data_IF_437929149184
#
_entry.id   IF_437929149184
#
_cell.length_a   1.000
_cell.length_b   1.000
_cell.length_c   1.000
_cell.angle_alpha   90.00
_cell.angle_beta   90.00
_cell.angle_gamma   90.00
#
_symmetry.space_group_name_H-M   'P 1'
#
loop_
_entity.id
_entity.type
_entity.pdbx_description
1 polymer ?
#
# COMPACT_ATOMS: atom_id res chain seq x y z
N UNK A 1 -23.18 31.32 26.68
CA UNK A 1 -24.03 30.84 25.45
C UNK A 1 -23.40 30.07 24.54
N UNK A 2 -22.48 28.93 25.10
CA UNK A 2 -21.24 28.91 23.86
C UNK A 2 -21.99 28.08 22.69
N UNK A 3 -22.12 28.61 21.50
CA UNK A 3 -22.80 28.38 20.35
C UNK A 3 -21.95 27.60 19.61
N UNK A 4 -21.60 26.34 19.86
CA UNK A 4 -20.98 25.06 19.30
C UNK A 4 -21.15 25.31 17.92
N UNK A 5 -20.58 25.65 17.07
CA UNK A 5 -20.26 25.22 15.00
C UNK A 5 -20.76 23.80 15.02
N UNK A 6 -22.53 23.73 14.91
CA UNK A 6 -22.82 22.87 14.23
C UNK A 6 -22.85 22.27 13.21
N UNK A 7 -22.18 20.63 13.30
CA UNK A 7 -21.73 20.75 12.02
C UNK A 7 -22.68 19.93 11.59
N UNK A 8 -23.17 20.24 10.01
CA UNK A 8 -24.27 19.75 9.50
C UNK A 8 -23.83 18.92 7.98
N UNK A 9 -25.04 18.00 7.74
CA UNK A 9 -24.75 17.36 6.39
C UNK A 9 -24.90 18.34 5.20
N UNK A 10 -23.37 17.83 4.71
CA UNK A 10 -23.84 18.85 3.12
C UNK A 10 -24.64 18.45 2.17
N UNK A 11 -25.04 17.50 2.16
CA UNK A 11 -26.55 16.92 0.95
C UNK A 11 -27.66 17.24 1.56
N UNK A 12 -27.98 17.04 2.53
CA UNK A 12 -28.94 17.06 3.38
C UNK A 12 -28.92 18.10 4.22
N UNK A 13 -28.71 18.78 4.35
CA UNK A 13 -28.67 20.07 5.89
C UNK A 13 -28.99 19.41 7.03
N UNK A 14 -29.23 18.54 7.52
CA UNK A 14 -29.88 18.09 8.64
C UNK A 14 -28.76 17.98 9.61
N UNK A 15 -28.61 18.13 10.77
CA UNK A 15 -27.37 18.19 12.07
C UNK A 15 -27.30 16.50 12.36
N UNK A 16 -25.91 16.26 12.54
CA UNK A 16 -25.89 14.64 13.14
C UNK A 16 -27.54 14.02 13.97
N UNK A 17 -27.28 12.91 13.92
CA UNK A 17 -28.88 12.33 13.75
C UNK A 17 -28.32 12.00 15.78
N UNK A 18 -29.13 12.65 16.71
CA UNK A 18 -28.96 11.67 17.74
C UNK A 18 -29.55 10.60 17.63
N UNK A 19 -28.71 9.32 18.35
CA UNK A 19 -29.25 8.31 18.37
C UNK A 19 -30.26 8.28 19.79
N UNK A 20 -31.28 8.07 19.47
CA UNK A 20 -32.40 8.47 20.70
C UNK A 20 -32.71 7.01 21.40
N UNK A 21 -31.66 5.88 21.83
CA UNK A 21 -31.58 5.09 22.42
C UNK A 21 -30.77 4.76 23.26
N UNK A 22 -29.48 5.38 23.05
CA UNK A 22 -28.25 5.57 23.45
C UNK A 22 -27.59 6.98 23.58
N UNK A 23 -27.50 7.85 24.31
CA UNK A 23 -26.92 9.56 24.42
C UNK A 23 -25.76 9.55 23.54
N UNK A 24 -25.62 8.99 22.89
CA UNK A 24 -24.30 8.72 21.84
C UNK A 24 -24.54 9.60 20.81
N UNK A 25 -23.82 10.56 20.35
CA UNK A 25 -23.72 11.29 19.37
C UNK A 25 -23.43 10.77 18.07
N UNK A 26 -23.87 10.22 16.82
CA UNK A 26 -23.97 9.78 15.68
C UNK A 26 -22.66 10.71 15.25
N UNK A 27 -21.18 9.76 14.84
CA UNK A 27 -20.00 10.63 14.02
C UNK A 27 -20.76 10.59 13.04
N UNK A 28 -20.56 12.28 12.68
CA UNK A 28 -20.37 12.28 11.15
C UNK A 28 -19.20 11.59 10.38
N UNK A 29 -19.72 11.60 8.90
CA UNK A 29 -17.84 11.08 8.14
C UNK A 29 -18.04 12.10 7.53
N UNK A 30 -16.65 12.86 7.69
CA UNK A 30 -16.09 13.92 6.80
C UNK A 30 -15.67 13.10 5.67
N UNK A 31 -15.44 13.92 4.19
CA UNK A 31 -15.21 13.56 3.00
C UNK A 31 -13.59 13.09 3.02
N UNK A 32 -13.50 11.91 2.78
CA UNK A 32 -11.81 11.41 2.87
C UNK A 32 -10.80 12.05 1.95
N UNK A 33 -11.17 12.63 0.82
CA UNK A 33 -10.15 13.40 -0.07
C UNK A 33 -10.45 15.19 0.31
N UNK A 34 -10.84 15.90 0.26
CA UNK A 34 -11.09 16.95 1.29
C UNK A 34 -11.19 17.72 2.68
N UNK A 35 -11.47 16.59 3.52
CA UNK A 35 -11.97 16.67 4.86
C UNK A 35 -12.70 17.71 5.37
N UNK A 36 -13.20 18.73 4.56
CA UNK A 36 -13.85 20.43 4.10
C UNK A 36 -15.75 19.87 4.86
N UNK A 37 -15.74 18.88 4.28
CA UNK A 37 -17.36 18.64 4.73
C UNK A 37 -17.92 17.31 5.39
N UNK A 38 -19.33 17.55 5.76
CA UNK A 38 -19.50 15.96 6.46
C UNK A 38 -20.59 15.78 6.07
N UNK A 39 -21.00 14.64 6.34
CA UNK A 39 -22.31 13.40 5.79
C UNK A 39 -22.70 12.45 6.94
N UNK A 40 -23.71 12.18 7.48
CA UNK A 40 -24.34 11.52 7.85
C UNK A 40 -23.30 10.07 7.34
N UNK A 41 -23.87 9.55 6.20
CA UNK A 41 -23.03 8.46 5.67
C UNK A 41 -22.81 8.52 4.18
N UNK A 42 -22.17 7.22 3.48
CA UNK A 42 -21.71 7.55 2.43
C UNK A 42 -22.84 7.74 1.43
N UNK A 43 -23.81 7.46 1.26
CA UNK A 43 -25.25 7.67 0.47
C UNK A 43 -25.46 9.05 0.28
N UNK A 44 -25.18 10.15 1.54
CA UNK A 44 -25.07 11.32 0.86
C UNK A 44 -23.96 11.86 0.61
N UNK A 45 -22.91 11.16 0.59
CA UNK A 45 -21.71 11.37 0.25
C UNK A 45 -22.13 11.46 -1.28
N UNK A 46 -22.24 10.39 -2.16
CA UNK A 46 -22.59 9.96 -3.22
C UNK A 46 -23.55 10.60 -4.28
N UNK A 47 -24.66 11.00 -3.40
CA UNK A 47 -25.70 12.34 -4.05
C UNK A 47 -24.76 13.14 -4.46
N UNK A 48 -24.33 14.07 -3.33
CA UNK A 48 -23.65 15.40 -2.74
C UNK A 48 -22.45 15.26 -4.29
N UNK A 49 -21.86 14.30 -4.36
CA UNK A 49 -20.74 14.09 -4.99
C UNK A 49 -21.19 14.18 -6.44
N UNK A 50 -22.56 13.66 -6.90
CA UNK A 50 -22.74 13.45 -8.24
C UNK A 50 -23.33 15.48 -8.89
N UNK A 51 -24.28 15.52 -7.53
CA UNK A 51 -24.75 17.09 -7.61
C UNK A 51 -23.60 17.95 -8.44
N UNK A 52 -22.31 17.95 -7.63
CA UNK A 52 -21.26 19.08 -7.95
C UNK A 52 -19.88 19.08 -6.75
N UNK A 53 -20.34 18.01 -6.14
CA UNK A 53 -18.96 18.24 -4.57
C UNK A 53 -17.65 17.95 -5.23
N UNK A 54 -17.95 17.11 -7.06
CA UNK A 54 -17.17 16.85 -7.05
C UNK A 54 -15.99 17.73 -8.21
N UNK A 55 -16.64 18.68 -8.04
CA UNK A 55 -16.01 19.70 -9.41
C UNK A 55 -14.78 21.19 -7.87
N UNK A 56 -15.53 20.78 -6.83
CA UNK A 56 -14.87 21.58 -5.91
C UNK A 56 -14.08 20.70 -4.67
N UNK A 57 -14.15 19.42 -4.82
CA UNK A 57 -13.81 18.65 -4.16
C UNK A 57 -12.24 18.82 -4.03
N UNK A 58 -11.31 18.95 -3.06
CA UNK A 58 -9.86 19.01 -3.30
C UNK A 58 -9.27 20.59 -3.22
N UNK A 59 -10.54 21.78 -3.74
CA UNK A 59 -9.71 22.86 -3.93
C UNK A 59 -9.99 23.80 -2.37
N UNK A 60 -10.50 23.24 -1.34
CA UNK A 60 -10.63 23.93 -0.01
C UNK A 60 -9.19 23.63 0.69
N UNK A 61 -8.63 24.47 1.14
CA UNK A 61 -7.34 25.09 2.11
C UNK A 61 -7.48 24.10 3.10
N UNK A 62 -6.32 23.72 3.58
CA UNK A 62 -5.95 23.35 5.07
C UNK A 62 -4.89 22.08 4.97
N UNK A 63 -4.87 21.52 3.95
CA UNK A 63 -3.82 19.77 4.33
C UNK A 63 -3.17 19.66 2.69
N UNK A 64 -2.08 19.97 3.35
CA UNK A 64 -0.91 19.42 2.63
C UNK A 64 -0.72 18.08 2.44
N UNK A 65 -1.26 17.38 2.55
CA UNK A 65 -1.56 15.76 2.08
C UNK A 65 -0.90 15.99 0.83
N UNK A 66 0.55 16.16 0.70
CA UNK A 66 1.47 15.56 -0.44
C UNK A 66 1.16 13.59 -0.06
N UNK A 67 0.11 13.41 -0.77
CA UNK A 67 0.21 12.20 -1.00
C UNK A 67 0.58 11.87 -2.16
N UNK A 68 2.02 12.22 -2.08
CA UNK A 68 3.02 11.87 -2.88
C UNK A 68 2.89 10.23 -3.42
N UNK A 69 2.46 9.87 -4.27
CA UNK A 69 2.54 9.08 -4.88
C UNK A 69 3.72 7.93 -4.80
N UNK A 70 4.52 7.84 -3.54
CA UNK A 70 5.23 6.55 -3.26
C UNK A 70 4.43 5.34 -3.48
N UNK A 71 4.74 5.19 -5.14
CA UNK A 71 5.80 4.08 -5.24
C UNK A 71 6.76 3.64 -4.63
N UNK A 72 6.24 2.91 -3.62
CA UNK A 72 7.53 2.06 -2.86
C UNK A 72 8.56 1.66 -3.71
N UNK A 73 9.17 2.44 -4.18
CA UNK A 73 10.20 1.63 -4.65
C UNK A 73 11.17 1.67 -3.10
N UNK A 74 10.96 0.31 -2.73
CA UNK A 74 11.98 -0.79 -2.41
C UNK A 74 12.75 -1.42 -3.54
N UNK A 75 13.71 -1.91 -3.07
CA UNK A 75 14.94 -1.88 -2.05
C UNK A 75 15.94 -0.43 -2.24
N UNK A 76 16.59 0.03 -0.96
CA UNK A 76 18.29 0.47 -1.29
C UNK A 76 18.50 -0.93 -2.53
N UNK A 77 19.29 -0.32 -3.68
CA UNK A 77 19.36 -1.20 -5.04
C UNK A 77 20.75 -1.60 -4.60
N UNK A 78 20.96 -3.15 -3.57
CA UNK A 78 21.53 -3.84 -3.44
C UNK A 78 22.76 -4.04 -4.96
N UNK A 79 23.62 -4.07 -5.45
CA UNK A 79 24.77 -4.21 -6.44
C UNK A 79 24.13 -5.51 -6.92
N UNK A 80 23.85 -6.62 -6.07
CA UNK A 80 23.64 -8.10 -6.85
C UNK A 80 22.51 -7.65 -7.90
N UNK A 81 21.63 -6.96 -7.04
CA UNK A 81 20.05 -6.68 -7.55
C UNK A 81 20.05 -6.04 -9.23
N UNK A 82 21.09 -5.04 -9.28
CA UNK A 82 21.29 -4.55 -10.49
C UNK A 82 22.13 -5.49 -11.45
N UNK A 83 22.74 -6.23 -11.01
CA UNK A 83 23.64 -6.91 -11.91
C UNK A 83 22.77 -8.37 -12.05
N UNK A 84 21.89 -9.01 -11.12
CA UNK A 84 20.53 -9.90 -12.07
C UNK A 84 19.70 -9.29 -12.89
N UNK A 85 19.33 -8.16 -12.73
CA UNK A 85 18.64 -7.11 -13.57
C UNK A 85 19.09 -7.03 -14.98
N UNK A 86 20.60 -6.67 -15.02
CA UNK A 86 21.30 -6.55 -16.05
C UNK A 86 21.33 -8.06 -16.85
N UNK A 87 21.60 -8.89 -16.37
CA UNK A 87 21.68 -9.87 -16.47
C UNK A 87 20.75 -10.73 -17.43
N UNK A 88 19.62 -10.35 -16.73
CA UNK A 88 18.26 -11.05 -17.09
C UNK A 88 18.10 -10.62 -18.82
N UNK A 89 18.31 -8.98 -18.82
CA UNK A 89 17.68 -7.82 -19.84
C UNK A 89 18.95 -8.88 -20.74
N UNK A 90 20.27 -9.13 -20.75
CA UNK A 90 20.97 -9.47 -21.67
C UNK A 90 20.40 -10.75 -22.26
N UNK A 91 20.10 -11.71 -21.10
CA UNK A 91 19.65 -12.99 -21.38
C UNK A 91 18.25 -12.99 -22.84
N UNK A 92 17.49 -11.99 -22.36
CA UNK A 92 16.42 -11.85 -23.19
C UNK A 92 16.80 -11.12 -24.40
N UNK A 93 17.86 -10.45 -24.71
CA UNK A 93 17.87 -9.93 -25.88
C UNK A 93 18.59 -10.85 -26.89
N UNK A 94 18.83 -11.76 -26.12
CA UNK A 94 19.74 -13.02 -26.95
C UNK A 94 18.93 -14.08 -27.34
N UNK A 95 17.02 -13.86 -27.42
CA UNK A 95 16.04 -14.53 -27.68
C UNK A 95 15.84 -15.52 -26.34
N UNK A 96 16.29 -15.85 -25.81
CA UNK A 96 15.51 -16.70 -24.67
C UNK A 96 14.72 -16.51 -23.94
N UNK A 97 14.00 -17.44 -23.80
CA UNK A 97 12.62 -17.08 -22.90
C UNK A 97 13.01 -16.36 -21.63
N UNK A 98 11.82 -16.50 -21.04
CA UNK A 98 12.10 -15.85 -19.64
C UNK A 98 12.14 -16.88 -18.50
N UNK A 99 11.82 -18.07 -18.96
CA UNK A 99 11.92 -18.77 -17.69
C UNK A 99 13.24 -19.63 -18.10
N UNK A 100 14.19 -19.71 -19.13
CA UNK A 100 15.34 -20.45 -19.09
C UNK A 100 16.65 -18.82 -18.54
N UNK A 101 16.17 -17.80 -18.74
CA UNK A 101 16.71 -16.35 -17.97
C UNK A 101 16.74 -16.36 -16.98
N UNK A 102 15.56 -16.81 -16.33
CA UNK A 102 15.78 -16.85 -15.00
C UNK A 102 16.56 -18.07 -14.06
N UNK A 103 16.60 -19.28 -14.81
CA UNK A 103 17.17 -20.55 -14.42
C UNK A 103 18.74 -20.84 -14.60
N UNK A 104 19.25 -19.97 -16.06
CA UNK A 104 20.47 -19.25 -15.95
C UNK A 104 20.94 -18.22 -14.67
N UNK A 105 20.29 -17.50 -14.35
CA UNK A 105 20.97 -16.64 -13.55
C UNK A 105 21.04 -17.30 -11.99
N UNK A 106 20.08 -18.32 -11.61
CA UNK A 106 19.99 -18.74 -10.52
C UNK A 106 21.83 -19.75 -10.41
N UNK A 107 21.66 -20.36 -11.71
CA UNK A 107 23.12 -21.11 -11.71
C UNK A 107 24.29 -20.59 -11.95
N UNK A 108 23.99 -19.23 -12.35
CA UNK A 108 25.41 -18.59 -12.22
C UNK A 108 25.64 -17.47 -10.54
N UNK A 109 24.65 -17.67 -10.18
CA UNK A 109 25.16 -16.67 -8.62
C UNK A 109 24.88 -18.05 -7.37
N UNK A 110 25.05 -18.77 -7.67
CA UNK A 110 25.45 -20.44 -7.08
C UNK A 110 26.95 -20.78 -7.49
N UNK A 111 28.20 -20.23 -7.10
CA UNK A 111 29.08 -21.27 -7.39
C UNK A 111 28.61 -22.39 -6.03
N UNK A 112 28.85 -23.80 -7.10
CA UNK A 112 29.04 -24.93 -6.42
C UNK A 112 29.96 -24.67 -5.00
N UNK A 113 29.41 -24.68 -4.28
CA UNK A 113 29.87 -25.19 -2.65
C UNK A 113 30.12 -26.88 -2.90
N UNK A 114 31.88 -27.12 -3.88
CA UNK A 114 32.29 -28.34 -3.69
C UNK A 114 33.12 -28.04 -2.49
N UNK A 115 32.54 -27.92 -1.56
CA UNK A 115 33.36 -28.20 -0.04
C UNK A 115 32.07 -29.32 0.35
N UNK A 116 32.90 -30.51 -0.13
CA UNK A 116 32.13 -31.91 0.33
C UNK A 116 31.92 -31.60 1.98
N UNK A 117 30.62 -32.04 2.12
CA UNK A 117 30.19 -32.51 3.50
C UNK A 117 29.32 -33.67 3.26
N UNK A 118 29.93 -34.63 3.05
CA UNK A 118 29.30 -36.17 3.74
C UNK A 118 28.35 -35.78 4.77
N UNK A 119 27.14 -35.75 4.74
CA UNK A 119 26.21 -35.90 6.40
C UNK A 119 25.46 -37.19 6.30
N UNK A 120 26.73 -37.97 6.05
CA UNK A 120 26.78 -39.28 6.10
C UNK A 120 27.87 -39.99 7.34
N UNK A 121 28.82 -39.37 7.47
CA UNK A 121 30.35 -39.40 7.96
C UNK A 121 29.83 -38.92 9.36
N UNK A 122 29.48 -37.60 9.55
CA UNK A 122 29.40 -36.81 10.69
C UNK A 122 28.79 -37.83 12.00
N UNK A 123 27.72 -38.41 11.48
CA UNK A 123 27.05 -39.64 12.41
C UNK A 123 27.76 -40.19 13.19
N UNK A 124 28.28 -41.41 12.20
CA UNK A 124 29.59 -42.46 12.77
C UNK A 124 30.78 -41.70 13.41
N UNK A 125 30.77 -40.73 13.36
CA UNK A 125 32.22 -40.12 14.15
C UNK A 125 31.72 -38.94 15.66
N UNK A 126 30.29 -38.94 15.71
CA UNK A 126 29.62 -38.43 16.88
C UNK A 126 29.38 -39.78 17.60
N UNK A 127 29.69 -40.63 17.73
CA UNK A 127 29.69 -42.41 18.04
C UNK A 127 30.86 -43.23 18.01
N UNK A 128 32.02 -42.34 18.73
CA UNK A 128 33.03 -42.86 18.96
C UNK A 128 33.08 -44.47 20.07
N UNK A 129 31.92 -45.09 19.77
CA UNK A 129 31.90 -46.19 20.10
C UNK A 129 31.08 -46.76 19.59
#
# INVERSE_FOLDING_TARGET
>A
METGLKKTCAYCGLPPSQDASSGTEIKMKKCSRCKSVFYHDAECQKKHWKEGHKKVCGQSAGGNDSFKNKKTKHPSMDPVHQLVTRRFKELRSQGMSTQEAMMQARDELMPSEEDEMDAGSKVAAMFGM
#
